data_IF_574845542573
#
_entry.id   IF_574845542573
#
_cell.length_a   1.000
_cell.length_b   1.000
_cell.length_c   1.000
_cell.angle_alpha   90.00
_cell.angle_beta   90.00
_cell.angle_gamma   90.00
#
_symmetry.space_group_name_H-M   'P 1'
#
loop_
_entity.id
_entity.type
_entity.pdbx_description
1 polymer ?
#
# COMPACT_ATOMS: atom_id res chain seq x y z
N UNK A 1 12.29 -14.39 17.22
CA UNK A 1 13.54 -13.54 17.57
C UNK A 1 14.91 -14.08 18.19
N UNK A 2 16.01 -14.74 17.62
CA UNK A 2 17.05 -14.98 17.61
C UNK A 2 17.49 -14.91 19.49
N UNK A 3 17.97 -16.15 19.93
CA UNK A 3 18.37 -15.14 21.68
C UNK A 3 20.01 -15.11 21.73
N UNK A 4 20.11 -13.67 22.06
CA UNK A 4 20.89 -13.02 22.34
C UNK A 4 21.83 -13.91 22.57
N UNK A 5 23.32 -13.94 21.97
CA UNK A 5 24.45 -14.97 22.49
C UNK A 5 25.32 -14.57 23.92
N UNK A 6 25.67 -15.72 24.85
CA UNK A 6 26.23 -15.38 25.69
C UNK A 6 27.61 -15.31 25.94
N UNK A 7 28.12 -15.17 26.49
CA UNK A 7 29.72 -14.68 26.96
C UNK A 7 30.29 -16.38 26.73
N UNK A 8 30.04 -17.57 27.83
CA UNK A 8 30.17 -18.92 28.04
C UNK A 8 30.00 -18.74 26.65
N UNK A 9 29.17 -18.97 25.61
CA UNK A 9 29.60 -19.50 24.01
C UNK A 9 30.52 -19.09 23.50
N UNK A 10 31.21 -18.38 23.52
CA UNK A 10 32.66 -17.69 22.88
C UNK A 10 33.58 -18.63 23.39
N UNK A 11 33.47 -19.01 24.41
CA UNK A 11 34.70 -19.71 25.36
C UNK A 11 34.54 -21.01 25.28
N UNK A 12 33.25 -21.74 24.71
CA UNK A 12 33.21 -23.42 24.36
C UNK A 12 33.81 -23.14 23.00
N UNK A 13 33.98 -21.87 22.10
CA UNK A 13 34.50 -21.83 20.84
C UNK A 13 36.06 -22.19 20.80
N UNK A 14 36.21 -21.24 21.78
CA UNK A 14 37.75 -21.28 21.99
C UNK A 14 38.28 -22.87 22.91
N UNK A 15 37.70 -23.24 23.83
CA UNK A 15 37.98 -24.39 24.35
C UNK A 15 37.71 -26.05 22.82
N UNK A 16 36.56 -25.58 22.30
CA UNK A 16 36.52 -26.77 21.04
C UNK A 16 38.04 -26.87 19.27
N UNK A 17 38.41 -25.48 20.03
CA UNK A 17 39.61 -25.24 19.01
C UNK A 17 40.33 -25.92 19.25
N UNK A 18 40.91 -25.03 20.97
CA UNK A 18 42.35 -25.75 21.53
C UNK A 18 42.12 -26.91 21.54
N UNK A 19 41.17 -28.12 21.83
CA UNK A 19 40.99 -29.59 21.65
C UNK A 19 41.16 -30.36 20.25
N UNK A 20 40.40 -29.56 19.32
CA UNK A 20 40.73 -29.87 17.82
C UNK A 20 41.89 -30.03 16.98
N UNK A 21 43.29 -28.86 17.52
CA UNK A 21 44.27 -28.76 17.99
C UNK A 21 45.26 -29.74 18.10
N UNK A 22 44.66 -30.26 19.13
CA UNK A 22 45.30 -31.25 19.97
C UNK A 22 44.91 -32.88 19.66
N UNK A 23 44.34 -32.94 18.37
CA UNK A 23 43.38 -34.32 17.61
C UNK A 23 42.00 -34.45 18.42
N UNK A 24 42.01 -33.52 19.30
CA UNK A 24 40.59 -34.27 19.53
C UNK A 24 39.16 -33.60 19.33
N UNK A 25 37.85 -34.22 18.69
CA UNK A 25 36.80 -33.25 17.95
C UNK A 25 35.70 -33.50 19.13
N UNK A 26 35.42 -32.50 19.56
CA UNK A 26 34.28 -32.48 20.42
C UNK A 26 32.71 -31.70 19.35
N UNK A 27 31.60 -32.41 19.29
CA UNK A 27 30.41 -31.61 19.09
C UNK A 27 30.42 -30.62 20.05
N UNK A 28 29.64 -29.37 19.80
CA UNK A 28 28.79 -28.53 20.58
C UNK A 28 28.06 -28.73 21.68
N UNK A 29 27.52 -30.07 21.61
CA UNK A 29 26.70 -30.51 22.51
C UNK A 29 27.32 -31.07 23.33
N UNK A 30 28.83 -31.86 23.48
CA UNK A 30 29.58 -31.95 24.30
C UNK A 30 30.45 -31.06 25.06
N UNK A 31 30.24 -29.96 24.52
CA UNK A 31 31.34 -28.66 25.05
C UNK A 31 30.91 -28.34 26.42
N UNK A 32 29.57 -28.16 26.89
CA UNK A 32 29.19 -27.52 28.03
C UNK A 32 29.78 -28.35 29.44
N UNK A 33 30.05 -29.62 29.02
CA UNK A 33 30.26 -30.62 30.04
C UNK A 33 31.75 -30.12 30.56
N UNK A 34 32.64 -30.14 28.95
CA UNK A 34 34.00 -29.75 29.01
C UNK A 34 34.19 -28.62 29.41
N UNK A 35 33.40 -27.58 28.92
CA UNK A 35 33.92 -26.24 29.23
C UNK A 35 33.48 -25.34 30.78
N UNK A 36 32.35 -26.39 31.19
CA UNK A 36 31.93 -25.36 32.24
C UNK A 36 32.47 -25.81 33.42
N UNK A 37 33.67 -26.66 34.05
CA UNK A 37 34.39 -26.37 35.23
C UNK A 37 35.39 -25.48 35.38
N UNK A 38 36.22 -25.75 33.61
CA UNK A 38 36.93 -24.48 33.23
C UNK A 38 36.56 -23.12 33.58
N UNK A 39 35.34 -23.28 32.77
CA UNK A 39 34.88 -21.17 33.15
C UNK A 39 34.45 -21.55 34.74
N UNK A 40 34.44 -22.28 35.37
CA UNK A 40 33.65 -21.62 36.61
C UNK A 40 35.26 -21.55 37.25
N UNK A 41 36.43 -22.37 37.43
CA UNK A 41 37.76 -21.76 37.37
C UNK A 41 37.85 -20.26 37.06
N UNK A 42 37.50 -19.82 36.14
CA UNK A 42 38.55 -18.62 35.78
C UNK A 42 37.98 -17.60 35.94
N UNK A 43 38.80 -16.25 36.93
CA UNK A 43 38.85 -15.30 37.17
C UNK A 43 38.02 -14.27 36.51
N UNK A 44 37.36 -12.98 36.78
CA UNK A 44 36.65 -12.38 36.24
C UNK A 44 37.68 -11.05 35.04
N UNK A 45 38.65 -11.15 35.45
CA UNK A 45 39.37 -10.69 34.23
C UNK A 45 39.89 -11.57 33.25
N UNK A 46 39.82 -12.82 33.39
CA UNK A 46 39.92 -13.58 32.08
C UNK A 46 38.21 -14.27 31.63
N UNK A 47 37.45 -13.70 32.02
CA UNK A 47 35.93 -13.72 31.50
C UNK A 47 36.08 -12.52 30.75
N UNK A 48 36.10 -11.29 30.90
CA UNK A 48 36.26 -9.86 30.43
C UNK A 48 36.13 -9.98 28.81
N UNK A 49 37.26 -10.68 28.06
CA UNK A 49 37.41 -10.93 26.50
C UNK A 49 35.79 -11.47 26.19
N UNK A 50 35.49 -12.44 26.18
CA UNK A 50 34.22 -13.64 25.78
C UNK A 50 33.25 -11.98 26.33
N UNK A 51 33.10 -11.88 27.42
CA UNK A 51 31.93 -10.52 27.48
C UNK A 51 32.23 -9.48 26.83
N UNK A 52 33.47 -8.84 26.22
CA UNK A 52 33.07 -8.37 25.41
C UNK A 52 33.11 -8.66 24.18
N UNK A 53 33.42 -9.59 23.59
CA UNK A 53 32.89 -10.35 22.14
C UNK A 53 31.22 -10.33 22.44
N UNK A 54 30.57 -11.36 23.67
CA UNK A 54 29.18 -10.93 23.43
C UNK A 54 28.69 -9.66 23.17
N UNK A 55 29.08 -8.91 23.87
CA UNK A 55 28.26 -7.43 23.77
C UNK A 55 29.03 -6.77 22.09
N UNK A 56 29.99 -6.84 21.98
CA UNK A 56 30.00 -6.49 20.16
C UNK A 56 28.90 -7.40 19.45
N UNK A 57 29.00 -8.73 19.14
CA UNK A 57 27.94 -9.45 18.45
C UNK A 57 26.55 -8.68 18.64
N UNK A 58 26.21 -8.40 19.79
CA UNK A 58 24.42 -7.79 20.22
C UNK A 58 24.15 -6.23 19.48
N UNK A 59 25.36 -6.16 19.13
CA UNK A 59 25.71 -4.31 18.46
C UNK A 59 25.63 -4.34 17.41
N UNK A 60 25.93 -5.90 16.88
CA UNK A 60 26.43 -6.44 15.28
C UNK A 60 25.06 -6.95 14.87
N UNK A 61 24.29 -7.23 15.72
CA UNK A 61 22.61 -7.75 15.11
C UNK A 61 21.74 -6.57 14.45
N UNK A 62 22.48 -5.15 14.14
CA UNK A 62 22.00 -4.47 13.74
C UNK A 62 22.17 -4.49 12.14
N UNK A 63 23.17 -5.70 11.73
CA UNK A 63 24.17 -5.38 10.32
C UNK A 63 23.66 -6.81 9.77
N UNK A 64 23.29 -7.85 10.58
CA UNK A 64 22.64 -9.27 9.62
C UNK A 64 21.87 -9.37 7.98
N UNK A 65 21.77 -8.15 7.58
CA UNK A 65 21.00 -8.14 6.25
C UNK A 65 22.48 -8.11 5.12
N UNK A 66 23.41 -8.24 5.64
CA UNK A 66 24.82 -7.68 4.38
C UNK A 66 24.31 -9.84 3.64
N UNK A 67 23.81 -9.74 2.63
CA UNK A 67 23.90 -10.76 1.88
C UNK A 67 22.26 -10.93 0.92
N UNK A 68 21.34 -10.18 1.62
CA UNK A 68 19.68 -10.86 1.04
C UNK A 68 19.91 -9.82 -0.93
N UNK A 69 20.52 -10.03 -1.55
CA UNK A 69 20.36 -9.21 -2.86
C UNK A 69 19.00 -9.69 -3.38
N UNK A 70 18.40 -9.00 -4.26
CA UNK A 70 17.38 -9.01 -5.13
C UNK A 70 17.38 -9.39 -6.67
N UNK A 71 16.88 -9.40 -7.14
CA UNK A 71 16.85 -10.41 -8.56
C UNK A 71 17.52 -9.83 -9.45
N UNK A 72 17.75 -8.29 -9.32
CA UNK A 72 19.06 -7.28 -9.84
C UNK A 72 20.35 -7.22 -9.40
N UNK A 73 20.56 -7.90 -8.14
CA UNK A 73 21.62 -8.18 -7.69
C UNK A 73 21.66 -6.89 -6.45
N UNK A 74 21.05 -6.09 -6.04
CA UNK A 74 20.92 -4.93 -5.78
C UNK A 74 20.82 -5.57 -4.01
N UNK A 75 21.64 -5.08 -3.08
CA UNK A 75 21.83 -5.53 -1.87
C UNK A 75 20.45 -4.64 -0.98
N UNK A 76 19.71 -5.58 -0.38
CA UNK A 76 18.28 -5.25 0.25
C UNK A 76 18.19 -3.73 1.51
N UNK A 77 19.91 -3.98 1.99
CA UNK A 77 20.26 -3.10 3.10
C UNK A 77 20.08 -1.94 2.41
N UNK A 78 21.13 -1.67 1.27
CA UNK A 78 20.68 -0.53 -0.05
C UNK A 78 19.38 0.06 0.05
N UNK A 79 18.30 -0.50 -0.66
CA UNK A 79 16.62 -0.43 -0.49
C UNK A 79 16.14 0.45 0.04
N UNK A 80 16.68 -0.35 1.85
CA UNK A 80 16.03 -0.20 2.52
C UNK A 80 16.75 1.24 3.10
N UNK A 81 17.76 1.38 3.26
CA UNK A 81 18.24 3.07 3.26
C UNK A 81 17.45 4.14 1.78
N UNK A 82 17.58 3.41 1.23
CA UNK A 82 16.69 4.46 -0.16
C UNK A 82 15.73 5.23 -0.24
N UNK A 83 14.71 4.10 0.49
CA UNK A 83 13.49 3.90 0.68
C UNK A 83 13.15 4.69 1.95
N UNK A 84 14.17 4.62 3.10
CA UNK A 84 13.93 5.38 3.84
C UNK A 84 14.58 6.85 4.15
N UNK A 85 15.72 7.38 3.09
CA UNK A 85 15.56 8.11 2.57
C UNK A 85 14.94 8.94 1.48
N UNK A 86 13.99 8.13 1.01
CA UNK A 86 13.03 9.04 -0.06
C UNK A 86 11.67 9.29 0.69
N UNK A 87 11.08 8.18 1.72
CA UNK A 87 10.14 9.08 2.82
C UNK A 87 10.57 10.03 3.88
N UNK A 88 11.90 9.82 4.22
CA UNK A 88 12.75 11.11 5.01
C UNK A 88 12.73 12.75 3.97
N UNK A 89 13.24 12.59 2.94
CA UNK A 89 12.99 13.45 1.87
C UNK A 89 11.80 13.90 1.80
N UNK A 90 10.49 12.86 1.22
CA UNK A 90 9.31 13.22 0.80
C UNK A 90 8.87 14.14 2.39
N UNK A 91 9.38 13.92 3.39
CA UNK A 91 8.93 14.43 4.79
C UNK A 91 9.53 15.96 5.22
N UNK A 92 10.93 16.16 4.49
CA UNK A 92 12.00 17.15 4.08
C UNK A 92 11.74 18.46 3.41
N UNK A 93 10.87 17.95 2.31
CA UNK A 93 10.59 18.61 0.67
C UNK A 93 9.19 19.32 0.73
N UNK A 94 7.86 18.89 1.57
CA UNK A 94 6.88 19.66 1.61
C UNK A 94 6.88 20.65 2.46
N UNK A 95 6.08 22.09 1.76
CA UNK A 95 6.41 23.34 2.48
C UNK A 95 5.54 23.38 3.86
N UNK A 96 6.12 23.62 5.24
CA UNK A 96 4.99 23.61 6.30
C UNK A 96 4.12 24.60 6.31
N UNK A 97 2.76 24.92 6.02
CA UNK A 97 2.37 26.06 6.77
C UNK A 97 2.75 26.56 7.80
N UNK A 98 2.26 27.88 8.17
CA UNK A 98 2.36 28.18 9.68
C UNK A 98 2.35 27.21 10.79
N UNK A 99 1.46 26.14 11.27
CA UNK A 99 1.03 25.47 12.11
C UNK A 99 2.32 24.08 11.77
N UNK A 100 2.79 23.76 10.79
CA UNK A 100 3.46 22.49 10.42
C UNK A 100 2.64 21.58 9.47
N UNK A 101 1.44 21.65 9.03
CA UNK A 101 0.76 21.49 8.14
C UNK A 101 0.74 21.28 7.00
N UNK A 102 1.10 19.74 6.15
CA UNK A 102 1.71 19.87 4.27
C UNK A 102 0.05 20.36 3.79
N UNK A 103 0.46 20.76 2.57
CA UNK A 103 -0.56 21.43 1.29
C UNK A 103 -0.59 21.00 0.32
N UNK A 104 -1.73 20.50 0.10
CA UNK A 104 -2.06 19.50 -1.13
C UNK A 104 -2.84 20.35 -2.54
N UNK A 105 -2.23 20.07 -3.17
CA UNK A 105 -2.92 21.20 -4.74
C UNK A 105 -4.12 19.77 -5.26
N UNK A 106 -5.07 19.60 -5.54
CA UNK A 106 -6.13 18.26 -5.70
C UNK A 106 -5.86 18.56 -7.09
N UNK A 107 -5.50 17.58 -8.21
CA UNK A 107 -5.86 17.00 -9.42
C UNK A 107 -6.86 16.62 -10.21
N UNK A 108 -7.43 15.70 -9.37
CA UNK A 108 -8.56 14.82 -9.53
C UNK A 108 -9.04 14.78 -8.14
N UNK A 109 -11.02 14.70 -8.81
CA UNK A 109 -11.93 14.16 -7.65
C UNK A 109 -12.37 13.32 -7.59
N UNK A 110 -12.78 12.41 -7.40
CA UNK A 110 -14.23 11.08 -7.46
C UNK A 110 -15.42 10.87 -5.85
N UNK A 111 -15.90 11.12 -5.47
CA UNK A 111 -16.89 10.24 -4.61
C UNK A 111 -17.92 9.83 -5.49
N UNK A 112 -18.56 8.88 -4.89
CA UNK A 112 -19.27 7.67 -4.56
C UNK A 112 -20.29 7.39 -3.79
N UNK A 113 -21.60 7.23 -4.04
CA UNK A 113 -22.50 6.75 -2.76
C UNK A 113 -22.58 5.07 -3.54
N UNK A 114 -22.49 3.82 -2.83
CA UNK A 114 -22.76 2.76 -2.91
C UNK A 114 -23.65 2.18 -1.61
N UNK A 115 -24.73 1.05 -1.83
CA UNK A 115 -25.04 0.49 -0.64
C UNK A 115 -24.63 -1.49 -1.01
N UNK A 116 -25.03 -1.94 0.20
CA UNK A 116 -24.76 -3.77 -0.20
C UNK A 116 -25.71 -3.77 -1.29
N UNK A 117 -27.36 -4.12 -0.87
CA UNK A 117 -28.10 -4.15 -1.82
C UNK A 117 -28.50 -3.44 -3.21
N UNK A 118 -27.88 -2.57 -3.14
CA UNK A 118 -28.26 -1.73 -4.51
C UNK A 118 -26.99 -1.75 -5.42
N UNK A 119 -25.72 -1.97 -4.73
CA UNK A 119 -25.07 -1.47 -5.31
C UNK A 119 -24.46 -0.49 -5.66
N UNK A 120 -23.27 -0.39 -6.64
CA UNK A 120 -22.84 1.56 -7.13
C UNK A 120 -24.14 1.93 -7.36
N UNK A 121 -24.22 3.56 -6.75
CA UNK A 121 -25.34 4.45 -6.86
C UNK A 121 -25.03 5.52 -7.64
N UNK A 122 -24.71 6.90 -6.80
CA UNK A 122 -24.90 8.06 -7.55
C UNK A 122 -23.06 8.26 -7.31
N UNK A 123 -22.75 8.77 -8.21
CA UNK A 123 -21.14 9.17 -7.87
C UNK A 123 -21.12 10.59 -9.30
N UNK A 124 -19.61 11.32 -8.43
CA UNK A 124 -19.30 12.70 -9.51
C UNK A 124 -17.97 12.18 -9.47
N UNK A 125 -17.36 12.87 -10.40
CA UNK A 125 -15.56 13.22 -11.03
C UNK A 125 -15.38 14.09 -11.99
N UNK A 126 -14.60 14.72 -11.09
CA UNK A 126 -13.86 16.16 -11.94
C UNK A 126 -12.63 16.14 -11.72
N UNK A 127 -11.93 16.40 -13.11
CA UNK A 127 -10.68 16.79 -13.06
C UNK A 127 -10.30 18.20 -12.98
N UNK A 128 -9.04 18.96 -11.90
CA UNK A 128 -9.16 19.84 -11.41
C UNK A 128 -8.43 20.98 -12.51
N UNK A 129 -8.86 22.49 -12.30
CA UNK A 129 -7.98 23.49 -12.79
C UNK A 129 -7.16 23.97 -11.91
N UNK A 130 -5.83 23.44 -11.97
CA UNK A 130 -4.67 23.99 -11.09
C UNK A 130 -4.28 25.64 -11.92
N UNK A 131 -4.14 26.84 -11.13
CA UNK A 131 -3.97 27.66 -11.73
C UNK A 131 -2.39 28.05 -12.18
N UNK A 132 -1.78 27.77 -11.35
CA UNK A 132 -0.49 27.89 -10.79
C UNK A 132 -0.03 26.57 -9.83
N UNK A 133 1.67 26.41 -10.10
CA UNK A 133 1.80 25.62 -8.78
C UNK A 133 2.97 26.49 -8.10
N UNK A 134 2.92 26.03 -6.49
CA UNK A 134 3.80 27.16 -5.98
C UNK A 134 5.61 26.63 -5.75
N UNK A 135 6.36 28.42 -6.00
CA UNK A 135 7.15 28.32 -6.26
C UNK A 135 8.53 27.34 -5.83
N UNK A 136 9.12 26.81 -6.75
CA UNK A 136 10.11 25.41 -6.18
C UNK A 136 9.15 23.99 -6.37
N UNK A 137 8.43 24.46 -6.91
CA UNK A 137 7.64 22.52 -6.52
C UNK A 137 7.67 22.47 -7.89
N UNK A 138 8.00 22.83 -8.87
CA UNK A 138 7.34 22.07 -10.64
C UNK A 138 8.20 20.28 -10.97
N UNK A 139 9.04 20.55 -10.29
CA UNK A 139 9.93 19.20 -10.85
C UNK A 139 9.13 17.92 -9.71
N UNK A 140 9.40 18.03 -8.46
CA UNK A 140 8.26 17.33 -7.96
C UNK A 140 6.74 16.95 -8.35
N UNK A 141 6.06 18.58 -8.77
CA UNK A 141 4.76 18.10 -9.33
C UNK A 141 5.01 17.32 -10.87
N UNK A 142 6.20 17.44 -11.32
CA UNK A 142 6.09 16.94 -12.82
C UNK A 142 6.53 15.19 -13.16
N UNK A 143 7.08 15.00 -11.93
CA UNK A 143 7.87 13.77 -11.26
C UNK A 143 6.40 13.07 -10.80
N UNK A 144 5.73 13.57 -9.82
CA UNK A 144 4.31 12.99 -9.40
C UNK A 144 3.36 12.72 -10.52
N UNK A 145 3.08 13.66 -11.44
CA UNK A 145 2.37 13.08 -12.52
C UNK A 145 2.89 12.24 -13.58
N UNK A 146 4.26 12.21 -13.81
CA UNK A 146 4.59 11.21 -14.86
C UNK A 146 4.54 9.83 -14.44
N UNK A 147 4.91 9.96 -12.68
CA UNK A 147 4.86 8.14 -12.01
C UNK A 147 3.22 7.90 -11.73
N UNK A 148 2.47 8.58 -12.12
CA UNK A 148 1.36 7.98 -11.72
C UNK A 148 -0.17 9.01 -12.56
N UNK A 149 -0.74 10.11 -12.35
CA UNK A 149 -1.49 9.97 -13.03
C UNK A 149 -1.66 10.85 -14.85
N UNK A 150 -0.64 10.97 -15.04
CA UNK A 150 -0.16 11.63 -16.05
C UNK A 150 -1.10 13.40 -16.62
N UNK A 151 -1.27 13.73 -15.26
CA UNK A 151 -2.07 15.01 -15.63
C UNK A 151 -1.49 15.76 -16.41
N UNK A 152 -1.34 17.09 -17.08
CA UNK A 152 -1.01 17.78 -17.63
C UNK A 152 -0.99 19.31 -16.07
N UNK A 153 0.51 19.67 -15.78
CA UNK A 153 0.49 20.76 -15.40
C UNK A 153 0.04 22.11 -15.72
N UNK A 154 -0.07 22.79 -14.83
CA UNK A 154 -0.38 24.75 -15.34
C UNK A 154 0.60 24.89 -16.25
N UNK A 155 -0.03 26.09 -17.07
CA UNK A 155 -0.89 25.92 -17.31
C UNK A 155 -1.98 25.40 -18.43
N UNK A 156 -1.58 24.21 -18.21
CA UNK A 156 -2.12 23.16 -19.36
C UNK A 156 -3.12 22.25 -18.86
N UNK A 157 -3.69 22.70 -18.12
CA UNK A 157 -4.61 21.88 -16.65
C UNK A 157 -5.81 21.03 -18.02
N UNK A 158 -6.42 19.82 -17.94
CA UNK A 158 -7.27 19.72 -18.41
C UNK A 158 -8.62 20.00 -17.91
N UNK A 159 -8.75 20.10 -16.66
CA UNK A 159 -10.01 20.10 -15.95
C UNK A 159 -10.23 21.81 -16.07
N UNK A 160 -11.84 21.88 -15.59
CA UNK A 160 -12.34 23.87 -16.18
C UNK A 160 -12.96 23.57 -14.44
N UNK A 161 -13.00 22.64 -13.12
CA UNK A 161 -13.38 23.27 -12.17
C UNK A 161 -11.85 23.51 -11.31
N UNK A 162 -12.53 24.68 -10.91
CA UNK A 162 -11.63 25.30 -9.69
C UNK A 162 -11.80 24.10 -8.28
N UNK A 163 -10.92 24.25 -7.42
CA UNK A 163 -11.03 23.24 -5.99
C UNK A 163 -12.17 23.89 -5.66
N UNK A 164 -12.42 25.15 -5.10
CA UNK A 164 -13.82 25.73 -4.21
C UNK A 164 -15.19 24.98 -4.67
N UNK A 165 -14.92 25.00 -6.54
CA UNK A 165 -16.53 24.77 -6.82
C UNK A 165 -16.46 23.43 -6.87
N UNK A 166 -15.67 22.10 -6.89
CA UNK A 166 -15.35 21.26 -6.97
C UNK A 166 -15.41 20.16 -4.89
N UNK A 167 -15.55 21.43 -4.10
CA UNK A 167 -15.70 20.83 -2.70
C UNK A 167 -17.33 21.44 -2.49
N UNK A 168 -17.91 22.17 -3.34
CA UNK A 168 -18.67 22.76 -2.80
C UNK A 168 -19.73 21.70 -3.81
N UNK A 169 -19.99 21.29 -4.71
CA UNK A 169 -20.28 20.35 -5.56
C UNK A 169 -20.18 18.77 -4.18
N UNK A 170 -19.43 18.40 -3.83
CA UNK A 170 -19.13 17.09 -2.83
C UNK A 170 -20.07 17.56 -1.57
N UNK A 171 -19.92 18.72 -1.28
CA UNK A 171 -20.87 19.15 -0.37
C UNK A 171 -22.20 18.92 -0.44
N UNK A 172 -22.86 19.24 -1.55
CA UNK A 172 -24.23 19.61 -1.76
C UNK A 172 -24.48 17.97 -2.16
N UNK A 173 -23.47 16.97 -2.69
CA UNK A 173 -23.27 15.53 -2.88
C UNK A 173 -23.76 14.57 -1.77
N UNK A 174 -22.92 15.30 -0.66
CA UNK A 174 -23.01 14.49 0.78
C UNK A 174 -24.24 15.04 1.50
N UNK A 175 -24.66 16.46 1.71
CA UNK A 175 -25.84 16.88 2.09
C UNK A 175 -27.07 16.40 1.74
N UNK A 176 -27.60 15.09 1.01
CA UNK A 176 -28.89 14.52 0.45
C UNK A 176 -29.89 14.11 1.27
N UNK A 177 -29.62 14.13 2.95
CA UNK A 177 -31.02 14.36 3.49
C UNK A 177 -31.25 15.35 4.40
N UNK A 178 -32.07 16.03 4.88
CA UNK A 178 -33.16 17.32 4.85
C UNK A 178 -32.43 17.65 6.40
N UNK A 179 -31.94 16.93 6.45
CA UNK A 179 -31.05 17.08 8.56
C UNK A 179 -29.72 17.36 8.16
N UNK A 180 -29.20 18.69 8.73
CA UNK A 180 -28.54 19.45 8.36
C UNK A 180 -26.88 18.61 8.97
N UNK A 181 -26.91 17.59 8.67
CA UNK A 181 -25.95 16.55 9.26
C UNK A 181 -24.85 15.77 8.10
N UNK A 182 -23.70 16.31 7.46
CA UNK A 182 -23.21 15.52 6.87
C UNK A 182 -22.68 14.28 6.96
N UNK A 183 -23.22 13.05 5.70
CA UNK A 183 -22.65 11.65 5.86
C UNK A 183 -21.19 11.72 5.93
N UNK A 184 -20.51 10.85 6.83
CA UNK A 184 -18.66 10.96 6.37
C UNK A 184 -18.80 10.66 4.92
N UNK A 185 -17.41 10.68 5.01
CA UNK A 185 -16.67 10.07 3.74
C UNK A 185 -15.58 9.37 3.93
N UNK A 186 -15.23 8.11 2.85
CA UNK A 186 -14.45 7.55 3.39
C UNK A 186 -13.40 7.24 2.50
N UNK A 187 -12.35 7.26 2.46
CA UNK A 187 -11.04 7.21 1.80
C UNK A 187 -10.00 6.44 2.62
N UNK A 188 -8.90 5.52 2.04
CA UNK A 188 -7.69 4.69 2.09
C UNK A 188 -6.79 5.73 3.36
N UNK A 189 -6.55 5.29 4.05
CA UNK A 189 -5.77 5.92 5.06
C UNK A 189 -4.82 6.85 5.15
N UNK A 190 -3.81 6.38 3.93
CA UNK A 190 -2.93 7.43 3.35
C UNK A 190 -3.42 8.63 2.64
N UNK A 191 -4.54 8.94 2.34
CA UNK A 191 -5.17 9.67 1.35
C UNK A 191 -6.25 10.28 2.62
N UNK A 192 -6.11 9.96 4.01
CA UNK A 192 -7.38 11.05 4.95
C UNK A 192 -6.32 12.30 4.69
N UNK A 193 -4.71 12.02 5.36
CA UNK A 193 -4.52 13.38 5.30
C UNK A 193 -4.34 14.60 4.37
N UNK A 194 -4.28 13.80 2.67
CA UNK A 194 -4.53 14.79 1.69
C UNK A 194 -5.81 15.10 0.93
N UNK A 195 -7.10 14.40 1.60
CA UNK A 195 -8.52 14.60 1.37
C UNK A 195 -9.04 16.00 2.45
N UNK A 196 -7.91 15.56 3.64
CA UNK A 196 -8.22 16.92 4.80
C UNK A 196 -7.72 18.01 4.51
N UNK A 197 -6.58 17.81 4.08
CA UNK A 197 -6.18 19.23 3.52
C UNK A 197 -6.65 20.09 2.36
N UNK A 198 -6.99 19.05 1.52
CA UNK A 198 -7.84 20.01 0.61
C UNK A 198 -9.10 20.72 1.00
N UNK A 199 -9.91 19.87 2.05
CA UNK A 199 -11.25 20.59 2.34
C UNK A 199 -10.35 21.42 3.44
N UNK A 200 -9.73 21.46 4.18
CA UNK A 200 -9.69 22.50 4.92
C UNK A 200 -9.41 23.77 4.19
N UNK A 201 -8.71 24.10 3.17
CA UNK A 201 -8.53 25.08 2.47
C UNK A 201 -9.51 25.64 2.00
N UNK A 202 -10.83 25.10 1.47
CA UNK A 202 -11.90 25.50 0.73
C UNK A 202 -12.80 25.92 2.17
N UNK A 203 -12.80 24.61 3.21
CA UNK A 203 -13.82 25.42 4.04
C UNK A 203 -13.37 26.70 4.99
N UNK A 204 -11.70 27.13 5.38
CA UNK A 204 -10.56 28.07 5.76
C UNK A 204 -11.74 29.06 5.00
N UNK A 205 -11.37 29.37 3.59
CA UNK A 205 -11.97 30.25 2.76
C UNK A 205 -13.69 30.81 2.80
N UNK A 206 -14.12 30.24 3.69
CA UNK A 206 -15.67 30.42 3.57
C UNK A 206 -15.87 31.46 4.52
N UNK A 207 -16.29 32.48 4.34
CA UNK A 207 -16.57 33.25 5.80
C UNK A 207 -18.61 33.25 5.48
N UNK A 208 -19.19 32.76 5.17
CA UNK A 208 -20.67 32.86 5.46
C UNK A 208 -21.13 31.35 5.59
N UNK A 209 -22.36 31.22 6.43
CA UNK A 209 -23.07 29.70 6.41
C UNK A 209 -22.55 29.25 7.84
N UNK A 210 -23.48 28.93 8.13
CA UNK A 210 -22.98 27.42 9.32
C UNK A 210 -22.15 26.85 9.23
N UNK A 211 -20.79 26.53 10.74
CA UNK A 211 -19.83 25.63 9.96
C UNK A 211 -20.33 24.39 9.15
N UNK A 212 -19.48 23.57 8.19
CA UNK A 212 -19.52 22.31 8.03
C UNK A 212 -18.79 21.28 8.54
N UNK A 213 -18.90 20.37 9.10
CA UNK A 213 -18.31 19.35 9.35
C UNK A 213 -18.30 18.08 8.14
N UNK A 214 -17.35 18.11 7.42
CA UNK A 214 -16.86 17.11 6.24
C UNK A 214 -16.22 15.81 7.25
N UNK A 215 -16.90 14.89 7.43
CA UNK A 215 -16.00 13.75 7.93
C UNK A 215 -15.53 12.97 7.31
N UNK A 216 -13.97 12.77 7.52
CA UNK A 216 -13.37 11.93 6.49
C UNK A 216 -12.55 10.73 7.34
N UNK A 217 -12.90 9.42 6.84
CA UNK A 217 -12.79 8.41 7.51
C UNK A 217 -11.90 6.93 7.17
N UNK A 218 -11.46 6.43 8.11
CA UNK A 218 -10.71 5.66 7.09
C UNK A 218 -11.93 3.98 6.37
N UNK A 219 -11.53 3.90 5.02
CA UNK A 219 -12.04 2.79 4.63
C UNK A 219 -11.85 1.26 4.89
N UNK A 220 -10.67 0.91 5.45
CA UNK A 220 -10.06 0.20 6.35
C UNK A 220 -10.51 -0.32 7.01
N UNK A 221 -11.02 0.24 8.09
CA UNK A 221 -11.87 0.63 9.32
C UNK A 221 -13.28 0.22 8.88
N UNK A 222 -13.95 1.27 7.75
CA UNK A 222 -15.45 0.43 7.29
C UNK A 222 -15.80 -1.01 7.12
N UNK A 223 -14.69 -1.52 5.80
CA UNK A 223 -14.80 -2.59 5.33
C UNK A 223 -14.17 -3.90 6.53
N UNK A 224 -13.95 -3.15 7.71
CA UNK A 224 -13.07 -4.27 8.73
C UNK A 224 -14.57 -4.98 9.51
N UNK A 225 -15.20 -3.42 10.11
CA UNK A 225 -16.20 -3.01 10.88
C UNK A 225 -17.77 -3.78 9.94
N UNK A 226 -17.82 -3.69 8.83
CA UNK A 226 -18.72 -4.20 8.13
C UNK A 226 -18.62 -5.28 7.67
N UNK A 227 -17.61 -6.06 7.67
CA UNK A 227 -17.40 -7.63 7.42
C UNK A 227 -18.01 -8.38 8.72
N UNK A 228 -17.35 -7.81 9.74
CA UNK A 228 -17.04 -8.66 10.62
C UNK A 228 -18.77 -8.86 11.18
N UNK A 229 -20.10 -7.16 11.03
CA UNK A 229 -21.09 -7.71 11.52
C UNK A 229 -21.94 -8.14 10.27
N UNK A 230 -21.46 -7.72 9.14
CA UNK A 230 -22.12 -8.67 8.18
C UNK A 230 -22.13 -10.85 8.03
N UNK A 231 -20.76 -11.21 8.09
CA UNK A 231 -20.18 -12.22 9.06
C UNK A 231 -21.28 -13.17 9.54
N UNK A 232 -21.17 -11.92 10.98
CA UNK A 232 -22.13 -12.23 12.36
C UNK A 232 -23.78 -12.64 11.75
N UNK A 233 -24.03 -11.99 10.77
CA UNK A 233 -25.65 -12.63 10.57
C UNK A 233 -25.42 -13.44 9.51
N UNK A 234 -24.53 -13.96 8.92
CA UNK A 234 -24.68 -15.33 7.76
C UNK A 234 -25.21 -16.41 8.10
N UNK A 235 -25.62 -16.83 7.24
CA UNK A 235 -26.66 -18.36 7.50
C UNK A 235 -25.47 -19.17 6.88
N UNK A 236 -24.68 -18.90 6.30
CA UNK A 236 -23.77 -19.69 6.00
C UNK A 236 -22.13 -19.55 6.13
N UNK A 237 -21.15 -20.61 6.22
CA UNK A 237 -19.82 -19.88 6.10
C UNK A 237 -19.35 -20.24 4.83
N UNK A 238 -19.42 -19.08 4.24
CA UNK A 238 -18.87 -18.81 2.82
C UNK A 238 -17.47 -18.01 2.99
N UNK A 239 -17.29 -16.80 3.87
CA UNK A 239 -15.79 -16.55 3.98
C UNK A 239 -15.33 -15.74 5.25
N UNK A 240 -14.19 -16.07 5.84
CA UNK A 240 -14.08 -15.48 6.79
C UNK A 240 -13.94 -14.20 7.03
N UNK A 241 -14.48 -13.47 8.28
CA UNK A 241 -14.31 -11.66 8.99
C UNK A 241 -12.78 -12.12 8.63
N UNK A 242 -12.65 -10.63 9.01
CA UNK A 242 -11.31 -10.27 8.76
C UNK A 242 -10.38 -10.04 10.09
N UNK A 243 -9.67 -10.98 10.71
CA UNK A 243 -9.15 -11.04 11.80
C UNK A 243 -8.37 -9.46 12.35
N UNK A 244 -8.29 -8.59 11.54
CA UNK A 244 -7.83 -7.25 12.20
C UNK A 244 -7.76 -6.42 10.74
N UNK A 245 -7.44 -5.28 11.03
CA UNK A 245 -7.62 -3.63 10.25
C UNK A 245 -7.07 -4.28 9.13
N UNK A 246 -5.80 -4.49 9.26
CA UNK A 246 -4.95 -4.65 8.61
C UNK A 246 -4.48 -5.30 7.21
N UNK A 247 -5.72 -6.60 7.92
CA UNK A 247 -6.06 -7.57 6.29
C UNK A 247 -7.09 -6.80 5.64
N UNK A 248 -7.87 -5.69 6.36
CA UNK A 248 -9.08 -5.28 5.27
C UNK A 248 -8.40 -4.11 4.66
N UNK A 249 -7.16 -3.27 4.96
CA UNK A 249 -6.49 -2.31 4.14
C UNK A 249 -5.82 -3.37 3.34
N UNK A 250 -4.87 -4.41 3.61
CA UNK A 250 -4.22 -5.38 2.41
C UNK A 250 -5.45 -5.45 1.20
N UNK A 251 -6.58 -6.04 1.84
CA UNK A 251 -7.62 -6.44 0.91
C UNK A 251 -8.05 -5.30 -0.48
N UNK A 252 -8.14 -4.23 0.20
CA UNK A 252 -7.95 -2.66 -0.60
C UNK A 252 -7.49 -2.39 -1.31
N UNK A 253 -6.45 -2.39 -0.72
CA UNK A 253 -4.55 -2.44 -1.81
C UNK A 253 -4.17 -3.50 -2.61
N UNK A 254 -4.93 -4.28 -2.75
CA UNK A 254 -4.47 -5.39 -4.21
C UNK A 254 -4.95 -4.67 -5.34
N UNK A 255 -5.79 -3.51 -5.27
CA UNK A 255 -6.31 -3.09 -6.22
C UNK A 255 -6.84 -4.06 -7.85
N UNK A 256 -7.88 -5.42 -7.36
CA UNK A 256 -8.30 -5.98 -7.85
C UNK A 256 -9.17 -5.35 -9.01
N UNK A 257 -9.75 -4.05 -8.84
CA UNK A 257 -10.58 -3.72 -10.07
C UNK A 257 -9.69 -2.55 -10.52
N UNK A 258 -8.54 -2.21 -10.48
CA UNK A 258 -7.64 -1.04 -10.99
C UNK A 258 -7.53 -1.41 -12.56
N UNK A 259 -7.85 -2.04 -12.97
CA UNK A 259 -7.78 -2.51 -14.28
C UNK A 259 -9.07 -3.08 -14.92
N UNK A 260 -10.29 -3.04 -14.37
CA UNK A 260 -11.52 -3.39 -15.11
C UNK A 260 -12.03 -2.31 -15.96
N UNK A 261 -12.28 -2.83 -16.87
CA UNK A 261 -12.75 -1.50 -18.20
C UNK A 261 -14.10 -1.12 -17.62
N UNK A 262 -14.40 0.05 -17.97
CA UNK A 262 -15.22 0.82 -18.07
C UNK A 262 -15.56 2.20 -16.26
N UNK A 263 -14.50 1.74 -16.03
CA UNK A 263 -14.30 2.21 -14.67
C UNK A 263 -13.56 3.94 -14.39
N UNK A 264 -12.61 3.96 -15.25
CA UNK A 264 -11.91 5.13 -15.85
C UNK A 264 -12.46 6.03 -16.32
N UNK A 265 -12.07 7.48 -16.29
CA UNK A 265 -12.66 8.66 -17.00
C UNK A 265 -12.37 8.29 -18.52
N UNK A 266 -12.27 9.27 -18.93
CA UNK A 266 -12.04 9.49 -20.32
C UNK A 266 -10.92 9.34 -20.99
N UNK A 267 -10.27 10.51 -20.20
CA UNK A 267 -9.17 11.16 -20.19
C UNK A 267 -7.76 9.81 -19.62
N UNK A 268 -7.93 9.46 -18.50
CA UNK A 268 -7.14 8.05 -18.14
C UNK A 268 -6.95 7.12 -18.54
N UNK A 269 -8.57 6.59 -19.34
CA UNK A 269 -8.91 5.69 -20.73
C UNK A 269 -7.74 5.89 -21.78
N UNK A 270 -7.58 7.15 -22.18
CA UNK A 270 -7.08 7.68 -23.23
C UNK A 270 -5.51 7.48 -23.36
N UNK A 271 -5.07 7.92 -22.13
CA UNK A 271 -3.60 7.60 -21.55
C UNK A 271 -3.08 6.69 -20.85
N UNK A 272 -3.79 5.27 -20.86
CA UNK A 272 -3.37 4.35 -20.34
C UNK A 272 -2.90 4.33 -19.00
N UNK A 273 -3.41 5.36 -18.60
CA UNK A 273 -3.16 5.52 -16.44
C UNK A 273 -4.84 5.48 -15.72
N UNK A 274 -5.70 4.43 -16.40
CA UNK A 274 -6.60 3.97 -15.82
C UNK A 274 -6.56 3.19 -14.52
N UNK A 275 -5.72 2.80 -13.76
CA UNK A 275 -5.23 2.39 -12.29
C UNK A 275 -4.77 3.93 -11.58
N UNK A 276 -4.54 4.77 -11.79
CA UNK A 276 -4.21 5.67 -10.99
C UNK A 276 -5.79 7.55 -11.40
N UNK A 277 -6.41 6.77 -11.86
CA UNK A 277 -7.82 7.82 -12.17
C UNK A 277 -8.35 7.14 -10.38
N UNK A 278 -8.72 8.74 -9.84
CA UNK A 278 -9.98 9.00 -8.58
C UNK A 278 -10.79 7.69 -9.25
N UNK A 279 -11.87 7.90 -10.36
CA UNK A 279 -13.41 7.27 -10.52
C UNK A 279 -12.65 5.94 -10.45
N UNK A 280 -11.69 4.99 -11.10
CA UNK A 280 -11.56 3.39 -11.10
C UNK A 280 -11.50 3.21 -9.29
N UNK A 281 -10.61 4.29 -9.13
CA UNK A 281 -10.09 3.65 -7.46
C UNK A 281 -11.46 3.77 -6.50
N UNK A 282 -12.64 4.60 -6.10
CA UNK A 282 -13.36 4.78 -5.80
C UNK A 282 -14.56 3.66 -6.10
N UNK A 283 -14.68 3.26 -7.53
CA UNK A 283 -15.42 1.97 -7.76
C UNK A 283 -15.12 1.13 -8.01
N UNK A 284 -13.36 0.48 -7.83
CA UNK A 284 -12.82 -0.95 -7.33
C UNK A 284 -13.10 -0.58 -5.82
N UNK A 285 -12.93 0.64 -4.90
CA UNK A 285 -13.12 -0.05 -3.65
C UNK A 285 -14.65 -0.59 -3.37
N UNK A 286 -15.34 0.13 -4.05
CA UNK A 286 -17.01 -0.23 -3.52
C UNK A 286 -17.33 -1.45 -3.93
N UNK A 287 -16.98 -1.73 -5.11
CA UNK A 287 -17.37 -3.65 -5.79
C UNK A 287 -16.40 -4.75 -4.82
N UNK A 288 -15.03 -4.06 -4.19
CA UNK A 288 -13.98 -5.07 -3.28
C UNK A 288 -15.34 -5.12 -1.91
N UNK A 289 -15.70 -4.05 -1.10
CA UNK A 289 -16.55 -3.89 -0.29
C UNK A 289 -17.86 -5.00 -0.61
N UNK A 290 -18.59 -4.61 -1.56
CA UNK A 290 -19.77 -5.17 -2.16
C UNK A 290 -19.29 -6.64 -1.98
N UNK A 291 -18.68 -6.97 -2.82
CA UNK A 291 -18.15 -8.21 -3.14
C UNK A 291 -17.49 -9.21 -1.67
N UNK A 292 -16.96 -8.70 -0.75
CA UNK A 292 -16.40 -9.12 0.58
C UNK A 292 -18.05 -9.20 1.16
N UNK A 293 -18.60 -7.95 1.56
CA UNK A 293 -19.47 -7.92 2.96
C UNK A 293 -21.04 -8.60 2.08
N UNK A 294 -21.46 -8.72 0.78
CA UNK A 294 -22.60 -8.98 -0.08
C UNK A 294 -22.90 -10.05 0.31
N UNK A 295 -22.02 -11.09 -0.29
CA UNK A 295 -22.55 -13.19 0.11
C UNK A 295 -22.83 -13.16 1.20
N UNK A 296 -22.25 -12.80 2.39
CA UNK A 296 -22.74 -12.96 3.60
C UNK A 296 -24.04 -12.72 4.38
N UNK A 297 -25.10 -11.64 3.14
CA UNK A 297 -26.43 -11.21 3.69
C UNK A 297 -27.37 -11.93 3.02
N UNK A 298 -26.81 -12.41 2.26
CA UNK A 298 -27.34 -13.47 0.68
C UNK A 298 -27.25 -12.41 -0.44
N UNK A 299 -26.86 -11.54 -0.85
CA UNK A 299 -27.00 -10.23 -1.55
C UNK A 299 -26.38 -11.42 -2.79
N UNK A 300 -27.42 -11.50 -4.36
CA UNK A 300 -27.47 -11.29 -5.53
C UNK A 300 -26.32 -10.10 -6.07
N UNK A 301 -25.15 -10.27 -6.67
CA UNK A 301 -24.35 -9.56 -7.50
C UNK A 301 -24.69 -9.52 -8.81
N UNK A 302 -24.86 -8.50 -9.08
CA UNK A 302 -25.49 -8.14 -10.41
C UNK A 302 -24.34 -7.26 -10.74
N UNK A 303 -23.87 -7.90 -12.45
CA UNK A 303 -23.03 -7.04 -13.44
C UNK A 303 -23.04 -5.33 -13.87
N UNK A 304 -22.50 -4.58 -13.21
CA UNK A 304 -22.29 -3.18 -13.37
C UNK A 304 -22.98 -2.53 -12.03
N UNK A 305 -23.67 -3.38 -10.88
CA UNK A 305 -24.08 -2.84 -9.79
C UNK A 305 -23.18 -3.22 -8.98
N UNK A 306 -22.84 -4.15 -8.64
CA UNK A 306 -22.29 -5.17 -6.96
C UNK A 306 -20.35 -5.41 -7.80
N UNK A 307 -20.51 -5.59 -9.13
CA UNK A 307 -19.51 -5.73 -9.61
C UNK A 307 -19.41 -4.83 -11.08
N UNK A 308 -18.10 -4.64 -12.13
CA UNK A 308 -18.00 -4.32 -13.24
C UNK A 308 -18.71 -5.08 -13.84
N UNK A 309 -19.12 -4.49 -15.45
CA UNK A 309 -19.65 -5.11 -16.75
C UNK A 309 -18.68 -6.19 -16.58
N UNK A 310 -18.52 -7.47 -17.21
CA UNK A 310 -18.43 -8.49 -18.22
C UNK A 310 -18.21 -7.41 -19.06
N UNK A 311 -17.04 -7.24 -19.71
CA UNK A 311 -17.03 -6.85 -21.30
C UNK A 311 -16.65 -8.26 -22.02
N UNK A 312 -18.49 -8.37 -22.75
CA UNK A 312 -18.53 -9.24 -23.50
C UNK A 312 -18.30 -11.35 -22.35
N UNK A 313 -19.32 -11.97 -22.20
CA UNK A 313 -18.71 -12.93 -22.40
C UNK A 313 -18.34 -13.48 -23.90
N UNK A 314 -17.20 -13.19 -24.36
CA UNK A 314 -16.45 -14.08 -25.28
C UNK A 314 -16.58 -15.68 -24.18
N UNK A 315 -17.31 -16.52 -25.25
CA UNK A 315 -17.37 -17.67 -24.96
C UNK A 315 -15.82 -18.07 -24.91
N UNK A 316 -15.33 -17.80 -23.72
CA UNK A 316 -13.65 -18.65 -23.91
C UNK A 316 -13.36 -19.96 -25.04
N UNK A 317 -12.94 -19.29 -26.19
CA UNK A 317 -13.10 -20.30 -27.40
C UNK A 317 -11.65 -21.24 -25.83
N UNK A 318 -11.70 -21.90 -25.61
CA UNK A 318 -10.87 -23.32 -25.25
C UNK A 318 -10.35 -23.34 -26.66
N UNK A 319 -9.26 -22.95 -26.55
CA UNK A 319 -8.07 -23.26 -27.41
C UNK A 319 -7.34 -24.34 -26.65
N UNK A 320 -7.55 -25.57 -27.14
CA UNK A 320 -6.44 -26.54 -26.30
C UNK A 320 -5.54 -26.37 -26.10
N UNK A 321 -4.57 -26.68 -25.23
CA UNK A 321 -3.25 -26.07 -24.94
C UNK A 321 -2.08 -26.75 -26.04
N UNK A 322 -2.77 -28.01 -26.78
CA UNK A 322 -2.52 -28.78 -27.76
C UNK A 322 -2.40 -28.03 -28.87
N UNK A 323 -2.66 -26.73 -29.47
CA UNK A 323 -2.70 -26.19 -30.33
C UNK A 323 -1.54 -25.23 -30.32
N UNK A 324 -0.93 -24.64 -28.86
CA UNK A 324 0.64 -23.54 -29.12
C UNK A 324 1.18 -24.12 -29.77
N UNK A 325 1.64 -23.85 -31.08
CA UNK A 325 2.85 -24.19 -31.78
C UNK A 325 3.91 -23.14 -31.98
N UNK A 326 4.19 -22.88 -30.58
CA UNK A 326 5.54 -22.02 -30.47
C UNK A 326 6.28 -22.76 -28.55
N UNK A 327 7.17 -23.27 -29.35
CA UNK A 327 8.28 -23.83 -28.88
C UNK A 327 9.63 -23.39 -28.44
N UNK A 328 10.56 -23.00 -27.67
CA UNK A 328 11.57 -22.30 -27.87
C UNK A 328 12.56 -22.58 -28.61
N UNK A 329 12.31 -23.86 -29.37
CA UNK A 329 13.20 -24.28 -30.49
C UNK A 329 13.11 -23.62 -31.66
N UNK A 330 11.93 -22.69 -32.06
CA UNK A 330 11.99 -22.24 -33.18
C UNK A 330 12.43 -20.87 -33.46
N UNK A 331 13.28 -20.23 -32.47
CA UNK A 331 13.88 -19.47 -32.83
C UNK A 331 15.45 -19.17 -33.06
N UNK A 332 15.88 -20.76 -33.09
CA UNK A 332 17.31 -20.94 -33.82
C UNK A 332 17.23 -21.28 -35.12
N UNK A 333 16.08 -21.39 -35.77
CA UNK A 333 16.27 -22.04 -37.59
C UNK A 333 16.38 -20.55 -38.42
N UNK A 334 15.94 -19.05 -37.92
CA UNK A 334 16.02 -18.04 -38.93
C UNK A 334 17.37 -17.50 -39.06
N UNK A 335 18.36 -18.00 -38.68
CA UNK A 335 19.92 -17.08 -38.68
C UNK A 335 20.67 -17.83 -39.66
N UNK A 336 20.18 -19.00 -40.47
CA UNK A 336 21.13 -19.41 -41.22
C UNK A 336 20.48 -19.51 -42.92
N UNK A 337 20.01 -18.47 -43.32
CA UNK A 337 19.77 -18.83 -45.12
C UNK A 337 19.78 -16.82 -45.20
N UNK A 338 21.12 -15.96 -45.39
CA UNK A 338 20.98 -15.45 -46.50
C UNK A 338 22.70 -15.48 -46.54
N UNK A 339 22.97 -15.58 -47.37
CA UNK A 339 24.25 -15.86 -48.48
C UNK A 339 24.25 -15.68 -49.59
#
# INVERSE_FOLDING_TARGET
MPKKLQPFYFFMLEVQKKNADLGKKYSLREMPEIASPLWEGMTKEEKKPYEEMASRESSNEKSFSTGIKTSHGVDYSEIEKEQKAAAMEEKLMKEDDANGELRYDAAELAILEFSLQNGIGRGMHTLMCLPELPYGYYFEAKRHSSDTHDLPLPPDTVGKTTIRDAIIEAIKFVNCNDEDVCSPIFTIDNHIPVVRSVIKEVLSSRTLGPPIDLRVHSLSELLFHLKNATHDQATSDIAPPFASVFLAETYLNRGTFDYAEGLACEYHEAKDRVSHCSQTKVRGWAYSIIKSCGPDLGIELISGKHEPLAALAFESLKIADDESFFTAADLESTITESN
#
